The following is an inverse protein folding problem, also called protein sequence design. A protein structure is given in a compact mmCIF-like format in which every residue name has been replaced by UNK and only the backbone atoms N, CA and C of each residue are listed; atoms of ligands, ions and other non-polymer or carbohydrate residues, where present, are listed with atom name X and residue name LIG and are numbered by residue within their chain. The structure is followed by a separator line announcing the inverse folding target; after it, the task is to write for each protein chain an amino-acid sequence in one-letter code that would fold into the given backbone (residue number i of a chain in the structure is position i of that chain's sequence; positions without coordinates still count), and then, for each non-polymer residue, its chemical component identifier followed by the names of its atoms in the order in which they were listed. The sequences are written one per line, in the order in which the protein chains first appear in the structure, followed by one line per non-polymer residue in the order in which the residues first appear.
data_IF_170010477066
#
_entry.id   IF_170010477066
#
_cell.length_a   1.000
_cell.length_b   1.000
_cell.length_c   1.000
_cell.angle_alpha   90.00
_cell.angle_beta   90.00
_cell.angle_gamma   90.00
#
_symmetry.space_group_name_H-M   'P 1'
#
loop_
_entity.id
_entity.type
_entity.pdbx_description
1 polymer ?
#
# COMPACT_ATOMS: atom_id res chain seq x y z
N UNK A 1 -0.63 -3.53 -2.01
CA UNK A 1 0.17 -3.45 -3.59
C UNK A 1 -0.39 -4.37 -4.73
N UNK A 2 -0.51 -3.43 -6.11
CA UNK A 2 -0.31 -4.17 -7.08
C UNK A 2 1.13 -5.31 -7.33
N UNK A 3 0.95 -6.12 -8.54
CA UNK A 3 2.14 -6.91 -8.67
C UNK A 3 2.50 -6.45 -10.33
N UNK A 4 3.74 -5.73 -10.33
CA UNK A 4 4.00 -5.84 -11.50
C UNK A 4 4.04 -5.84 -12.68
N UNK A 5 4.29 -7.72 -12.25
CA UNK A 5 4.15 -8.80 -13.50
C UNK A 5 2.89 -8.57 -14.29
N UNK A 6 1.75 -8.55 -13.29
CA UNK A 6 0.36 -8.26 -13.77
C UNK A 6 0.24 -6.97 -14.76
N UNK A 7 1.27 -5.85 -14.24
CA UNK A 7 0.74 -4.56 -14.80
C UNK A 7 1.61 -4.64 -16.36
N UNK A 8 3.22 -5.41 -16.26
CA UNK A 8 3.55 -5.66 -17.43
C UNK A 8 2.55 -6.80 -18.46
N UNK A 9 2.22 -7.72 -18.14
CA UNK A 9 1.01 -8.73 -18.85
C UNK A 9 0.21 -7.68 -19.40
N UNK A 10 -0.24 -6.86 -19.04
CA UNK A 10 -1.86 -5.97 -18.84
C UNK A 10 -1.90 -5.08 -19.16
N UNK A 11 -0.70 -4.48 -19.74
CA UNK A 11 -0.06 -3.00 -19.65
C UNK A 11 -1.61 -2.04 -20.13
N UNK A 12 -1.96 -2.38 -20.95
CA UNK A 12 -3.21 -2.02 -21.95
C UNK A 12 -4.54 -1.59 -21.09
N UNK A 13 -4.77 -2.49 -20.02
CA UNK A 13 -5.80 -2.79 -19.53
C UNK A 13 -5.34 -1.70 -18.21
N UNK A 14 -4.24 -1.92 -17.29
CA UNK A 14 -3.91 -0.80 -16.92
C UNK A 14 -3.68 0.67 -17.13
N UNK A 15 -3.20 0.83 -18.01
CA UNK A 15 -3.33 2.19 -19.13
C UNK A 15 -4.71 2.32 -19.07
N UNK A 16 -5.56 2.07 -19.69
CA UNK A 16 -7.57 2.60 -19.77
C UNK A 16 -7.59 2.95 -18.94
N UNK A 17 -7.55 1.69 -17.45
CA UNK A 17 -8.35 1.92 -16.12
C UNK A 17 -6.99 3.09 -15.16
N UNK A 18 -6.44 3.06 -15.46
CA UNK A 18 -5.54 4.12 -14.56
C UNK A 18 -6.01 5.44 -15.47
N UNK A 19 -6.01 5.64 -16.63
CA UNK A 19 -6.06 6.70 -17.12
C UNK A 19 -7.69 7.30 -16.90
N UNK A 20 -8.27 6.41 -16.96
CA UNK A 20 -10.01 6.83 -15.97
C UNK A 20 -9.95 7.10 -14.60
N UNK A 21 -9.22 6.52 -14.01
CA UNK A 21 -8.67 7.74 -12.65
C UNK A 21 -8.10 8.73 -12.50
N UNK A 22 -7.66 9.58 -13.93
CA UNK A 22 -7.26 10.82 -13.68
C UNK A 22 -5.49 10.24 -13.57
N UNK A 23 -5.20 9.24 -13.17
CA UNK A 23 -3.62 8.48 -13.10
C UNK A 23 -2.85 8.82 -14.44
N UNK A 24 -1.64 9.98 -14.09
CA UNK A 24 -0.65 9.87 -15.08
C UNK A 24 0.07 8.60 -15.72
N UNK A 25 -0.41 8.07 -16.58
CA UNK A 25 0.36 6.59 -17.04
C UNK A 25 1.50 6.89 -17.87
N UNK A 26 2.31 7.86 -17.88
CA UNK A 26 3.74 8.04 -18.16
C UNK A 26 4.65 7.31 -17.46
N UNK A 27 4.11 7.25 -16.06
CA UNK A 27 4.43 6.29 -14.64
C UNK A 27 4.98 4.77 -15.06
N UNK A 28 3.67 4.41 -16.38
CA UNK A 28 4.07 2.69 -16.49
C UNK A 28 5.46 2.55 -17.25
N UNK A 29 5.19 3.56 -17.91
CA UNK A 29 6.44 3.23 -19.17
C UNK A 29 7.36 3.26 -18.27
N UNK A 30 8.19 4.58 -17.32
CA UNK A 30 8.93 4.32 -16.73
C UNK A 30 9.19 3.55 -15.60
N UNK A 31 7.95 2.56 -14.75
CA UNK A 31 8.11 1.60 -14.32
C UNK A 31 8.33 0.22 -15.28
N UNK A 32 7.98 0.31 -16.88
CA UNK A 32 8.71 -1.07 -17.31
C UNK A 32 10.25 -0.81 -18.05
N UNK A 33 10.26 0.17 -18.30
CA UNK A 33 11.89 0.39 -18.54
C UNK A 33 12.85 0.39 -17.03
N UNK A 34 12.60 0.55 -15.87
CA UNK A 34 13.18 0.13 -14.65
C UNK A 34 13.19 -1.45 -14.27
N UNK A 35 11.66 -1.92 -14.74
CA UNK A 35 11.66 -3.35 -14.58
C UNK A 35 12.79 -4.01 -15.48
N UNK A 36 12.59 -3.48 -17.23
CA UNK A 36 14.04 -4.62 -17.81
C UNK A 36 15.33 -3.91 -17.22
N UNK A 37 15.50 -2.78 -16.85
CA UNK A 37 17.16 -2.16 -16.56
C UNK A 37 17.45 -3.48 -15.27
N UNK A 38 16.37 -3.10 -14.33
CA UNK A 38 16.35 -4.35 -13.22
C UNK A 38 16.77 -5.85 -13.53
N UNK A 39 15.77 -6.82 -14.61
CA UNK A 39 16.14 -8.01 -15.07
C UNK A 39 17.11 -7.91 -15.75
N UNK A 40 18.16 -6.80 -16.17
CA UNK A 40 19.33 -6.80 -17.21
C UNK A 40 20.47 -6.97 -16.44
N UNK A 41 20.93 -5.98 -15.08
CA UNK A 41 21.71 -6.35 -13.95
C UNK A 41 21.03 -7.73 -12.86
N UNK A 42 20.08 -7.98 -13.02
CA UNK A 42 20.05 -9.25 -12.21
C UNK A 42 20.66 -10.26 -12.69
N UNK A 43 20.75 -10.59 -14.24
CA UNK A 43 20.98 -11.71 -14.94
C UNK A 43 22.55 -11.54 -15.13
N UNK A 44 23.03 -10.11 -15.23
CA UNK A 44 24.75 -9.71 -15.46
C UNK A 44 25.43 -9.88 -14.03
N UNK A 45 24.47 -9.96 -12.90
CA UNK A 45 24.54 -10.50 -11.65
C UNK A 45 24.88 -11.47 -11.54
N UNK A 46 24.15 -12.64 -12.04
CA UNK A 46 23.91 -14.17 -11.62
C UNK A 46 25.42 -14.58 -12.82
N UNK A 47 25.39 -13.84 -13.87
CA UNK A 47 26.63 -14.32 -14.73
C UNK A 47 28.04 -14.18 -13.94
N UNK A 48 28.02 -13.00 -13.08
CA UNK A 48 29.37 -12.47 -12.65
C UNK A 48 29.40 -13.69 -11.28
N UNK A 49 28.48 -13.78 -10.72
CA UNK A 49 28.03 -14.44 -9.64
C UNK A 49 28.92 -15.89 -9.71
N UNK A 50 28.24 -16.33 -10.78
CA UNK A 50 28.57 -18.05 -11.57
C UNK A 50 30.02 -18.03 -12.21
N UNK A 51 30.61 -16.88 -12.96
CA UNK A 51 31.96 -17.20 -12.62
C UNK A 51 33.04 -17.08 -11.89
N UNK A 52 32.82 -16.10 -10.84
CA UNK A 52 33.52 -16.41 -9.45
C UNK A 52 33.48 -17.69 -8.44
N UNK A 53 32.28 -17.99 -8.57
CA UNK A 53 31.83 -19.66 -7.72
C UNK A 53 32.82 -20.48 -8.02
N UNK A 54 32.76 -20.48 -9.84
CA UNK A 54 33.26 -21.49 -10.78
C UNK A 54 34.63 -21.30 -10.41
N UNK A 55 35.52 -20.26 -10.33
CA UNK A 55 37.10 -20.20 -10.41
C UNK A 55 37.23 -20.34 -8.49
N UNK A 56 36.22 -20.10 -7.41
CA UNK A 56 36.44 -20.46 -6.39
C UNK A 56 36.97 -21.73 -6.30
N UNK A 57 35.64 -22.74 -6.59
CA UNK A 57 35.26 -23.71 -6.97
C UNK A 57 36.48 -24.95 -6.78
N UNK A 58 37.04 -24.22 -8.46
CA UNK A 58 37.87 -25.12 -9.11
C UNK A 58 39.82 -25.07 -8.30
N UNK A 59 39.76 -23.97 -7.27
CA UNK A 59 40.51 -23.65 -6.35
C UNK A 59 40.59 -24.40 -5.13
N UNK A 60 39.21 -24.80 -4.90
CA UNK A 60 39.00 -25.23 -3.50
C UNK A 60 39.25 -27.19 -3.72
N UNK A 61 39.09 -27.78 -4.78
CA UNK A 61 38.81 -28.58 -5.65
C UNK A 61 40.47 -29.59 -5.91
N UNK A 62 41.03 -28.17 -6.25
CA UNK A 62 42.83 -28.85 -6.62
C UNK A 62 43.66 -28.18 -4.91
N UNK A 63 42.50 -27.81 -3.88
CA UNK A 63 43.23 -27.55 -2.53
C UNK A 63 44.50 -27.02 -2.81
N UNK A 64 44.78 -26.04 -3.63
CA UNK A 64 45.74 -24.88 -3.71
C UNK A 64 45.78 -23.39 -3.22
N UNK A 65 46.41 -22.85 -3.13
CA UNK A 65 46.35 -20.82 -3.01
C UNK A 65 46.24 -20.66 -4.59
N UNK A 66 45.34 -19.78 -4.50
CA UNK A 66 44.39 -19.16 -5.77
C UNK A 66 46.05 -17.98 -6.22
N UNK A 67 46.65 -18.70 -8.00
CA UNK A 67 47.22 -17.68 -8.77
C UNK A 67 47.49 -15.85 -8.47
N UNK A 68 47.86 -15.21 -9.22
CA UNK A 68 47.88 -13.89 -8.40
C UNK A 68 47.48 -13.20 -9.77
N UNK A 69 46.95 -14.11 -11.09
CA UNK A 69 45.98 -13.57 -11.43
C UNK A 69 44.54 -13.94 -11.69
N UNK A 70 43.96 -15.19 -10.67
CA UNK A 70 42.61 -15.56 -10.27
C UNK A 70 42.46 -14.09 -9.14
N UNK A 71 43.35 -14.29 -8.27
CA UNK A 71 42.92 -13.48 -7.43
C UNK A 71 42.37 -11.94 -7.39
N UNK A 72 42.93 -11.62 -8.68
CA UNK A 72 42.82 -10.26 -9.44
C UNK A 72 41.82 -10.45 -9.95
N UNK A 73 41.29 -11.43 -11.05
CA UNK A 73 39.95 -11.81 -11.50
C UNK A 73 38.91 -11.59 -10.57
N UNK A 74 39.20 -12.28 -9.14
CA UNK A 74 37.82 -12.37 -8.52
C UNK A 74 37.63 -10.83 -7.35
N UNK A 75 39.03 -10.38 -7.59
CA UNK A 75 38.74 -9.11 -6.79
C UNK A 75 38.16 -7.62 -8.04
N UNK A 76 38.60 -8.39 -9.16
CA UNK A 76 37.58 -7.21 -9.83
C UNK A 76 36.25 -7.77 -10.23
N UNK A 77 35.79 -8.79 -10.35
CA UNK A 77 34.35 -9.08 -10.48
C UNK A 77 33.44 -8.86 -9.14
N UNK A 78 34.47 -8.80 -8.27
CA UNK A 78 33.88 -8.37 -6.36
C UNK A 78 33.45 -7.00 -6.68
N UNK A 79 34.47 -6.15 -7.29
CA UNK A 79 34.16 -4.86 -7.51
C UNK A 79 33.32 -4.33 -8.68
N UNK A 80 32.72 -5.41 -9.36
CA UNK A 80 32.08 -4.97 -10.87
C UNK A 80 30.75 -5.43 -9.84
N UNK A 81 30.87 -6.67 -9.14
CA UNK A 81 29.51 -7.37 -8.19
C UNK A 81 28.83 -6.10 -7.51
N UNK A 82 29.73 -5.37 -6.90
CA UNK A 82 29.59 -4.22 -5.86
C UNK A 82 28.34 -2.65 -6.39
N UNK A 83 29.45 -3.01 -7.79
CA UNK A 83 28.23 -1.96 -8.58
C UNK A 83 27.29 -1.85 -8.95
N UNK A 84 26.94 -3.21 -9.07
CA UNK A 84 25.64 -4.00 -9.89
C UNK A 84 24.60 -4.05 -8.86
N UNK A 85 25.10 -4.18 -7.59
CA UNK A 85 23.87 -4.41 -6.37
C UNK A 85 24.14 -3.04 -5.66
N UNK A 86 24.47 -1.98 -5.65
CA UNK A 86 24.24 -0.85 -5.75
C UNK A 86 23.54 -0.47 -6.88
N UNK A 87 23.31 -0.24 -8.11
CA UNK A 87 22.78 -0.17 -9.00
C UNK A 87 20.92 -0.90 -8.94
N UNK A 88 21.16 -1.78 -8.88
CA UNK A 88 19.99 -2.63 -8.44
C UNK A 88 19.23 -2.06 -6.94
N UNK A 89 20.05 -1.56 -6.27
CA UNK A 89 19.00 -0.95 -4.74
C UNK A 89 18.74 0.25 -5.55
N UNK A 90 19.59 1.31 -6.00
CA UNK A 90 18.26 2.32 -6.65
C UNK A 90 17.22 1.87 -7.71
N UNK A 91 17.60 1.41 -8.35
CA UNK A 91 16.02 0.86 -9.30
C UNK A 91 15.02 0.30 -8.55
N UNK A 92 15.39 -0.83 -7.74
CA UNK A 92 14.31 -1.29 -6.61
C UNK A 92 13.79 -0.06 -5.74
N UNK A 93 14.46 0.85 -5.48
CA UNK A 93 13.84 2.13 -4.72
C UNK A 93 12.33 2.98 -5.53
N UNK A 94 13.40 3.09 -6.55
CA UNK A 94 12.55 4.14 -7.84
C UNK A 94 11.28 2.94 -8.25
N UNK A 95 11.22 1.64 -8.15
CA UNK A 95 10.43 0.67 -8.81
C UNK A 95 9.11 1.02 -7.28
N UNK A 96 9.80 0.45 -6.22
CA UNK A 96 8.81 0.51 -4.89
C UNK A 96 8.07 1.99 -4.84
N UNK A 97 8.58 3.20 -5.06
CA UNK A 97 8.13 4.56 -5.14
C UNK A 97 7.02 4.38 -5.82
N UNK A 98 7.08 4.17 -7.19
CA UNK A 98 6.65 4.26 -7.91
C UNK A 98 5.03 3.37 -8.09
N UNK A 99 5.28 2.23 -7.70
CA UNK A 99 4.60 1.28 -7.29
C UNK A 99 3.51 1.50 -5.97
N UNK A 100 4.14 2.17 -5.04
CA UNK A 100 3.70 2.92 -3.91
C UNK A 100 2.37 3.94 -4.33
N UNK A 101 2.64 4.30 -5.59
CA UNK A 101 1.55 5.53 -5.70
C UNK A 101 0.77 5.13 -6.69
N UNK A 102 0.97 4.18 -7.44
CA UNK A 102 -0.48 3.50 -8.48
C UNK A 102 -0.83 2.87 -7.76
N UNK A 103 -2.98 3.77 -8.08
CA UNK A 103 -3.77 3.64 -7.64
C UNK A 103 -4.40 2.01 -8.29
N UNK A 104 -5.12 1.72 -7.19
CA UNK A 104 -6.07 0.64 -7.98
C UNK A 104 -6.84 0.39 -9.02
N UNK A 105 -7.34 -0.46 -9.86
CA UNK A 105 -8.13 -0.83 -11.02
C UNK A 105 -9.29 0.21 -11.13
N UNK A 106 -10.21 0.33 -11.03
CA UNK A 106 -11.73 0.27 -10.88
C UNK A 106 -12.02 -0.54 -11.16
N UNK A 107 -13.16 -1.19 -10.73
CA UNK A 107 -14.30 -2.15 -11.60
C UNK A 107 -14.49 -1.52 -12.84
N UNK A 108 -14.79 -2.48 -13.66
CA UNK A 108 -15.63 -2.29 -15.02
C UNK A 108 -17.05 -1.66 -14.98
N UNK A 109 -17.53 -1.66 -14.01
CA UNK A 109 -19.21 -1.50 -13.70
C UNK A 109 -19.06 0.08 -13.06
N UNK A 110 -17.58 0.95 -12.55
CA UNK A 110 -17.29 1.96 -11.86
C UNK A 110 -17.83 2.85 -13.14
N UNK A 111 -18.61 4.27 -13.01
CA UNK A 111 -18.82 5.12 -13.79
C UNK A 111 -17.74 5.88 -14.08
N UNK A 112 -17.29 6.15 -15.01
CA UNK A 112 -16.18 7.28 -15.32
C UNK A 112 -16.68 8.96 -15.23
N UNK A 113 -15.60 9.29 -14.56
CA UNK A 113 -16.25 10.65 -14.19
C UNK A 113 -15.13 11.53 -13.60
N UNK A 114 -15.37 12.83 -13.33
CA UNK A 114 -14.55 13.60 -12.62
C UNK A 114 -14.67 13.74 -10.92
N UNK A 115 -16.21 13.65 -10.87
CA UNK A 115 -16.52 13.71 -9.23
C UNK A 115 -17.55 12.97 -9.16
N UNK A 116 -18.47 12.97 -7.72
CA UNK A 116 -19.44 12.15 -6.97
C UNK A 116 -20.54 12.15 -7.62
N UNK A 117 -20.47 13.32 -8.85
CA UNK A 117 -21.85 13.97 -9.53
C UNK A 117 -21.97 12.99 -10.65
N UNK A 118 -20.71 12.55 -11.07
CA UNK A 118 -21.23 11.25 -12.18
C UNK A 118 -21.21 9.87 -11.51
N UNK A 119 -21.41 9.70 -10.18
CA UNK A 119 -22.08 8.03 -9.66
C UNK A 119 -23.39 7.85 -10.21
N UNK A 120 -23.32 6.84 -10.57
CA UNK A 120 -24.82 6.09 -11.13
C UNK A 120 -25.33 5.38 -9.77
N UNK A 121 -26.51 6.29 -9.55
CA UNK A 121 -27.47 5.67 -8.53
C UNK A 121 -28.21 4.19 -8.67
N UNK A 122 -27.69 2.80 -8.29
CA UNK A 122 -27.79 1.80 -8.25
C UNK A 122 -29.32 1.07 -8.45
N UNK A 123 -29.68 1.49 -6.90
CA UNK A 123 -30.77 1.24 -6.41
C UNK A 123 -31.18 2.26 -4.99
N UNK A 124 -32.54 2.38 -4.54
CA UNK A 124 -32.99 3.25 -3.55
C UNK A 124 -33.78 2.08 -2.51
N UNK A 125 -33.54 2.58 -1.89
CA UNK A 125 -34.46 1.36 -0.70
C UNK A 125 -35.28 2.32 0.25
N UNK A 126 -36.68 2.36 0.67
CA UNK A 126 -36.83 2.62 1.31
C UNK A 126 -38.20 4.47 0.50
N UNK A 127 -38.06 4.97 1.96
CA UNK A 127 -38.77 6.58 1.18
C UNK A 127 -37.93 7.61 1.90
N UNK A 128 -37.38 8.78 1.47
CA UNK A 128 -36.42 9.68 1.47
C UNK A 128 -37.64 10.61 2.49
N UNK A 129 -36.93 10.83 3.97
CA UNK A 129 -37.94 11.82 4.74
C UNK A 129 -37.92 13.11 4.71
N UNK A 130 -38.73 14.29 4.42
CA UNK A 130 -38.77 15.59 4.54
C UNK A 130 -37.67 15.79 5.36
N UNK A 131 -36.68 16.52 4.60
CA UNK A 131 -35.55 17.08 5.22
C UNK A 131 -36.03 18.23 6.29
N UNK A 132 -37.13 18.88 6.14
CA UNK A 132 -37.53 20.21 6.87
C UNK A 132 -37.85 19.55 8.52
N UNK A 133 -37.66 17.69 9.08
CA UNK A 133 -37.82 17.21 10.13
C UNK A 133 -36.63 16.95 10.60
N UNK A 134 -35.64 16.89 9.75
CA UNK A 134 -34.44 16.07 9.97
C UNK A 134 -33.23 17.59 10.79
N UNK A 135 -33.29 17.41 12.44
CA UNK A 135 -31.99 17.75 12.62
C UNK A 135 -30.36 17.39 12.33
N UNK A 136 -29.36 17.67 12.45
CA UNK A 136 -28.12 17.34 12.06
C UNK A 136 -27.85 16.54 13.60
N UNK A 137 -26.51 15.99 13.82
CA UNK A 137 -26.22 15.09 15.07
C UNK A 137 -25.67 16.01 16.03
N UNK A 138 -25.06 17.18 15.08
CA UNK A 138 -24.15 18.16 15.94
C UNK A 138 -25.52 18.44 16.70
N UNK A 139 -26.77 19.08 16.75
CA UNK A 139 -27.82 19.49 17.36
C UNK A 139 -28.52 18.25 18.18
N UNK A 140 -28.40 17.01 17.76
CA UNK A 140 -29.64 16.16 18.53
C UNK A 140 -28.28 15.64 19.65
N UNK A 141 -27.34 15.48 19.57
CA UNK A 141 -26.35 15.24 20.14
C UNK A 141 -25.96 15.72 21.54
N UNK A 142 -25.99 17.33 21.62
CA UNK A 142 -25.51 17.69 22.55
C UNK A 142 -27.21 18.31 23.05
N UNK A 143 -28.31 18.37 22.78
CA UNK A 143 -29.72 18.48 23.06
C UNK A 143 -30.24 17.13 24.15
N UNK A 144 -29.63 16.04 23.86
CA UNK A 144 -29.45 14.68 24.20
C UNK A 144 -28.48 14.64 24.88
N UNK A 145 -27.66 15.24 25.63
CA UNK A 145 -26.60 14.86 26.31
C UNK A 145 -25.38 13.93 26.18
N UNK A 146 -25.90 13.46 24.72
CA UNK A 146 -24.73 12.14 24.34
C UNK A 146 -23.61 12.48 23.63
N UNK A 147 -23.49 13.29 22.96
CA UNK A 147 -21.93 14.70 22.47
C UNK A 147 -21.92 15.49 23.13
N UNK A 148 -20.64 15.63 23.58
CA UNK A 148 -20.03 17.09 23.76
C UNK A 148 -18.74 17.35 22.83
N UNK A 149 -19.48 18.22 22.06
CA UNK A 149 -18.11 18.87 20.37
C UNK A 149 -17.42 19.68 21.26
N UNK A 150 -17.72 20.48 22.16
CA UNK A 150 -16.83 22.05 22.90
C UNK A 150 -15.42 21.16 23.79
N UNK A 151 -15.90 20.00 24.63
CA UNK A 151 -14.93 19.16 25.38
C UNK A 151 -13.87 18.14 23.95
N UNK A 152 -14.89 17.93 23.48
CA UNK A 152 -13.88 17.16 21.96
C UNK A 152 -13.02 18.27 21.67
N UNK A 153 -13.56 19.59 20.85
CA UNK A 153 -12.37 20.40 20.48
C UNK A 153 -11.23 21.17 21.33
N UNK A 154 -11.80 20.80 22.56
CA UNK A 154 -10.52 21.12 24.18
C UNK A 154 -9.61 20.44 24.06
N UNK A 155 -9.91 19.07 24.07
CA UNK A 155 -8.90 17.64 24.36
C UNK A 155 -7.96 17.83 23.18
N UNK A 156 -8.66 17.50 21.98
CA UNK A 156 -8.38 17.05 20.49
C UNK A 156 -7.79 17.68 18.67
N UNK A 157 -8.70 19.17 19.54
CA UNK A 157 -9.15 20.18 18.42
C UNK A 157 -9.96 19.73 17.25
N UNK A 158 -10.62 20.72 16.34
CA UNK A 158 -11.90 20.85 15.34
C UNK A 158 -12.11 19.44 14.60
N UNK A 159 -13.25 19.66 14.91
CA UNK A 159 -14.01 18.32 14.43
C UNK A 159 -13.56 16.98 15.46
N UNK A 160 -13.34 16.73 16.41
CA UNK A 160 -13.18 16.19 17.64
C UNK A 160 -14.48 16.54 18.59
N UNK A 161 -14.99 15.23 19.13
CA UNK A 161 -16.32 14.61 19.82
C UNK A 161 -15.85 14.02 20.83
N UNK A 162 -16.91 14.07 22.05
CA UNK A 162 -17.05 13.00 22.99
C UNK A 162 -18.35 12.31 23.50
N UNK A 163 -18.81 10.89 23.29
CA UNK A 163 -19.47 10.41 23.56
C UNK A 163 -19.25 10.90 24.96
N UNK A 164 -21.06 10.59 25.49
CA UNK A 164 -21.48 11.09 27.34
C UNK A 164 -22.64 10.46 27.56
N UNK A 165 -22.68 9.35 28.24
CA UNK A 165 -23.54 9.26 29.31
C UNK A 165 -24.24 7.79 28.51
N UNK A 166 -25.32 7.60 28.13
CA UNK A 166 -25.86 6.34 27.30
C UNK A 166 -25.61 6.64 25.93
N UNK A 167 -24.66 7.70 25.01
CA UNK A 167 -23.86 7.87 23.82
C UNK A 167 -22.75 7.26 23.99
N UNK A 168 -21.93 7.24 24.89
CA UNK A 168 -20.96 6.47 25.19
C UNK A 168 -20.62 4.69 25.81
N UNK A 169 -22.24 4.97 26.56
CA UNK A 169 -22.64 3.48 26.59
C UNK A 169 -22.84 2.23 25.43
N UNK A 170 -23.98 2.87 24.44
CA UNK A 170 -24.46 2.61 23.02
C UNK A 170 -23.16 2.71 22.14
N UNK A 171 -22.10 3.45 22.13
CA UNK A 171 -21.15 3.46 21.23
C UNK A 171 -20.10 2.03 21.38
N UNK A 172 -19.70 1.70 22.86
CA UNK A 172 -19.10 0.32 23.51
C UNK A 172 -20.26 -0.83 23.33
N UNK A 173 -21.33 -0.22 23.07
CA UNK A 173 -22.16 -1.81 23.03
C UNK A 173 -22.51 -2.11 21.60
N UNK A 174 -22.19 -1.26 20.54
CA UNK A 174 -22.37 -1.43 19.31
C UNK A 174 -20.85 -1.70 18.88
N UNK A 175 -19.50 -1.52 19.67
CA UNK A 175 -18.20 -2.10 19.15
C UNK A 175 -18.54 -3.78 19.30
N UNK A 176 -18.69 -4.04 20.67
CA UNK A 176 -18.92 -5.74 21.44
C UNK A 176 -19.73 -6.32 20.24
N UNK A 177 -21.38 -5.72 19.98
CA UNK A 177 -21.94 -6.53 19.42
C UNK A 177 -21.38 -6.59 17.89
N UNK A 178 -21.08 -5.73 17.08
CA UNK A 178 -20.38 -6.14 16.01
C UNK A 178 -19.19 -7.16 15.96
N UNK A 179 -18.29 -7.21 16.93
CA UNK A 179 -17.30 -8.18 17.08
C UNK A 179 -17.71 -9.36 16.99
N UNK A 180 -19.00 -9.22 18.08
CA UNK A 180 -19.66 -10.69 18.46
C UNK A 180 -20.08 -11.63 17.08
N UNK A 181 -20.61 -10.41 16.24
CA UNK A 181 -21.43 -11.22 15.25
C UNK A 181 -20.44 -11.46 13.92
N UNK A 182 -19.06 -10.84 14.13
CA UNK A 182 -18.13 -11.01 13.22
C UNK A 182 -17.32 -12.79 13.15
N UNK A 183 -17.33 -12.76 14.52
CA UNK A 183 -17.04 -13.98 15.16
C UNK A 183 -17.52 -15.16 15.18
N UNK A 184 -19.10 -14.89 15.73
CA UNK A 184 -19.76 -15.96 15.93
C UNK A 184 -20.49 -16.31 14.47
N UNK A 185 -20.79 -15.34 13.64
CA UNK A 185 -22.13 -15.73 12.63
C UNK A 185 -20.69 -15.59 11.18
N UNK A 186 -19.63 -15.20 11.43
CA UNK A 186 -18.73 -14.98 9.86
C UNK A 186 -17.56 -15.78 9.84
N UNK A 187 -17.24 -16.76 11.05
CA UNK A 187 -16.09 -17.30 11.59
C UNK A 187 -14.57 -16.27 11.47
N UNK A 188 -14.58 -15.12 12.04
CA UNK A 188 -13.68 -14.40 11.95
C UNK A 188 -12.72 -14.74 13.45
N UNK A 189 -11.41 -14.81 13.47
CA UNK A 189 -10.84 -14.72 14.76
C UNK A 189 -10.57 -13.47 15.13
N UNK A 190 -10.86 -13.12 16.60
CA UNK A 190 -10.43 -12.02 17.13
C UNK A 190 -9.46 -11.37 17.81
N UNK A 191 -8.78 -10.79 17.47
CA UNK A 191 -7.11 -10.47 17.80
C UNK A 191 -7.01 -9.37 18.60
N UNK A 192 -6.23 -8.99 19.34
CA UNK A 192 -5.72 -7.68 20.12
C UNK A 192 -4.68 -7.26 19.64
N UNK A 193 -4.13 -6.64 18.64
CA UNK A 193 -2.91 -6.39 18.52
C UNK A 193 -2.28 -5.68 18.84
N UNK A 194 -0.85 -5.25 19.14
CA UNK A 194 -0.33 -3.53 19.68
C UNK A 194 -0.98 -2.63 18.62
N UNK A 195 -1.30 -1.27 19.45
CA UNK A 195 -1.70 0.23 18.56
C UNK A 195 -0.53 0.66 18.24
N UNK A 196 0.83 0.33 18.51
CA UNK A 196 1.84 1.48 17.84
C UNK A 196 2.24 0.19 16.90
N UNK A 197 2.32 0.93 16.04
CA UNK A 197 2.99 -0.21 14.67
C UNK A 197 4.03 0.21 13.84
N UNK A 198 4.93 -0.20 13.65
CA UNK A 198 6.27 -0.11 12.69
C UNK A 198 5.62 0.58 11.24
N UNK A 199 6.64 1.34 10.48
CA UNK A 199 6.35 2.42 9.32
C UNK A 199 5.93 1.22 8.40
N UNK A 200 6.54 0.32 8.20
CA UNK A 200 6.91 -0.68 7.26
C UNK A 200 5.15 -1.51 6.96
N UNK A 201 4.60 -1.66 8.55
CA UNK A 201 3.08 -2.17 8.68
C UNK A 201 2.25 -1.10 8.33
N UNK A 202 2.36 0.11 8.03
CA UNK A 202 1.21 1.19 7.50
C UNK A 202 1.56 1.08 6.19
N UNK A 203 2.80 0.74 5.57
CA UNK A 203 2.94 0.86 4.08
C UNK A 203 2.36 -0.04 3.58
N UNK A 204 2.25 -1.30 4.29
CA UNK A 204 1.45 -2.86 4.02
C UNK A 204 0.00 -2.71 3.94
N UNK A 205 -0.69 -1.99 4.59
CA UNK A 205 -1.63 -1.84 4.67
C UNK A 205 -2.75 -0.55 3.91
N UNK A 206 -1.39 0.49 3.12
CA UNK A 206 -1.84 1.07 2.15
C UNK A 206 -2.07 2.18 2.80
N UNK A 207 -1.92 2.64 4.09
CA UNK A 207 -1.99 3.79 4.43
C UNK A 207 -0.62 5.04 4.32
N UNK A 208 0.11 4.40 3.95
CA UNK A 208 1.52 5.31 3.87
C UNK A 208 2.00 4.52 2.12
N UNK A 209 2.79 5.85 1.68
CA UNK A 209 3.27 7.15 2.09
C UNK A 209 2.05 7.99 2.00
N UNK A 210 0.50 7.49 1.34
CA UNK A 210 -0.76 8.54 0.79
C UNK A 210 -1.19 9.11 1.84
N UNK A 211 -1.10 8.36 3.25
CA UNK A 211 -1.65 9.63 4.35
C UNK A 211 -0.78 9.88 5.49
N UNK A 212 0.51 10.48 5.09
CA UNK A 212 1.60 10.76 5.90
C UNK A 212 1.32 11.82 6.83
N UNK A 213 0.41 12.82 6.29
CA UNK A 213 -0.01 14.21 6.69
C UNK A 213 -0.99 14.25 7.40
N UNK A 214 -1.67 12.93 8.14
CA UNK A 214 -3.34 13.51 8.19
C UNK A 214 -2.97 12.86 9.33
#
# INVERSE_FOLDING_TARGET
MLDIKKIIENKEIFSEGLSNRGYDVSNLDTLLELDTKRRNYISDGDDKRSKRNEISKKIGQEKRKPTSEESLFIKNLSGELKKVDEELALINEKIKEIMLNIPNLPDKNVPIGEDENSNIEKNVIGVQRDENYIKPHWDIGPEKDILDLEAGANISGARFFVFKGKGARLHRALMNWMMDVHTDEFGYEEIDPPYLVKQETMIGSGNLPKFKDN
#
